data_IF_965866748183
#
_entry.id   IF_965866748183
#
_cell.length_a   1.000
_cell.length_b   1.000
_cell.length_c   1.000
_cell.angle_alpha   90.00
_cell.angle_beta   90.00
_cell.angle_gamma   90.00
#
_symmetry.space_group_name_H-M   'P 1'
#
loop_
_entity.id
_entity.type
_entity.pdbx_description
1 polymer ?
#
# COMPACT_ATOMS: atom_id res chain seq x y z
N UNK A 1 -6.73 33.76 28.13
CA UNK A 1 -5.69 33.47 27.54
C UNK A 1 -5.60 32.03 28.30
N UNK A 2 -5.96 31.13 27.58
CA UNK A 2 -5.82 29.57 28.16
C UNK A 2 -4.42 29.31 28.66
N UNK A 3 -3.86 28.87 29.91
CA UNK A 3 -2.58 28.46 30.58
C UNK A 3 -2.07 27.48 29.27
N UNK A 4 -1.12 27.19 28.36
CA UNK A 4 -0.43 26.10 27.62
C UNK A 4 0.89 25.30 28.22
N UNK A 5 0.74 25.41 29.36
CA UNK A 5 1.50 24.46 30.46
C UNK A 5 1.79 23.78 30.60
N UNK A 6 1.11 22.53 29.97
CA UNK A 6 1.03 21.14 30.29
C UNK A 6 1.66 20.45 28.48
N UNK A 7 2.08 21.55 27.06
CA UNK A 7 1.79 20.35 25.85
C UNK A 7 3.13 20.44 25.84
N UNK A 8 3.68 19.05 25.20
CA UNK A 8 5.19 18.84 25.77
C UNK A 8 5.19 18.06 24.28
N UNK A 9 6.43 17.53 23.54
CA UNK A 9 6.87 16.30 22.95
C UNK A 9 7.27 15.64 23.39
N UNK A 10 7.17 14.20 23.23
CA UNK A 10 8.22 13.22 23.69
C UNK A 10 8.10 12.14 22.77
N UNK A 11 9.76 12.43 22.09
CA UNK A 11 10.26 11.30 21.04
C UNK A 11 10.46 9.75 21.84
N UNK A 12 9.94 8.60 21.09
CA UNK A 12 10.24 7.15 21.36
C UNK A 12 10.30 6.08 20.42
N UNK A 13 10.62 5.32 20.36
CA UNK A 13 11.30 4.03 19.55
C UNK A 13 9.97 3.31 19.39
N UNK A 14 9.28 3.22 20.42
CA UNK A 14 8.01 2.63 20.24
C UNK A 14 6.52 3.51 21.30
N UNK A 15 5.51 3.05 20.84
CA UNK A 15 4.17 3.14 21.66
C UNK A 15 4.43 3.09 23.45
N UNK A 16 5.13 1.98 23.20
CA UNK A 16 4.38 1.02 24.50
C UNK A 16 2.97 1.02 25.51
N UNK A 17 3.12 1.39 26.37
CA UNK A 17 1.28 1.72 27.18
C UNK A 17 0.59 2.76 26.43
N UNK A 18 1.44 3.67 25.38
CA UNK A 18 0.35 4.81 24.78
C UNK A 18 -0.42 3.66 23.32
N UNK A 19 -0.02 2.50 23.28
CA UNK A 19 -0.74 1.88 21.70
C UNK A 19 -2.11 2.15 21.83
N UNK A 20 -2.58 1.84 22.51
CA UNK A 20 -4.23 1.52 22.54
C UNK A 20 -4.74 2.86 22.51
N UNK A 21 -4.01 4.11 23.17
CA UNK A 21 -4.68 5.03 22.98
C UNK A 21 -4.32 5.89 21.66
N UNK A 22 -2.95 5.93 20.77
CA UNK A 22 -2.70 6.20 19.81
C UNK A 22 -3.64 5.40 18.47
N UNK A 23 -3.78 4.21 19.08
CA UNK A 23 -4.57 3.71 17.80
C UNK A 23 -6.47 4.15 17.86
N UNK A 24 -6.76 4.66 19.20
CA UNK A 24 -8.08 5.71 18.87
C UNK A 24 -7.83 6.24 18.34
N UNK A 25 -6.69 7.59 18.50
CA UNK A 25 -6.51 9.02 17.66
C UNK A 25 -6.64 8.23 16.05
N UNK A 26 -6.03 7.51 15.47
CA UNK A 26 -6.33 7.28 13.97
C UNK A 26 -7.03 6.57 13.41
N UNK A 27 -8.50 6.56 14.68
CA UNK A 27 -10.03 6.45 14.25
C UNK A 27 -10.72 7.12 14.07
N UNK A 28 -10.26 8.59 14.83
CA UNK A 28 -11.04 9.48 14.80
C UNK A 28 -10.66 10.49 13.96
N UNK A 29 -9.25 10.29 13.15
CA UNK A 29 -9.10 10.99 11.84
C UNK A 29 -10.30 11.10 10.83
N UNK A 30 -10.16 12.35 9.98
CA UNK A 30 -11.10 12.58 9.12
C UNK A 30 -11.01 11.89 8.10
N UNK A 31 -9.86 11.03 7.42
CA UNK A 31 -8.74 10.10 6.93
C UNK A 31 -8.53 9.05 7.15
N UNK A 32 -9.03 8.27 8.20
CA UNK A 32 -8.53 7.13 8.95
C UNK A 32 -8.23 5.99 8.04
N UNK A 33 -6.28 6.00 8.45
CA UNK A 33 -5.35 5.24 7.64
C UNK A 33 -5.41 4.00 8.46
N UNK A 34 -4.89 2.99 7.66
CA UNK A 34 -4.78 1.43 8.54
C UNK A 34 -2.61 1.60 8.66
N UNK A 35 -2.42 1.99 7.44
CA UNK A 35 -1.23 2.77 7.65
C UNK A 35 -0.52 3.48 8.90
N UNK A 36 -1.21 3.60 9.82
CA UNK A 36 -0.75 4.39 11.04
C UNK A 36 -1.02 3.82 12.04
N UNK A 37 -1.85 2.47 11.74
CA UNK A 37 -2.67 1.66 12.90
C UNK A 37 -0.89 1.01 13.87
N UNK A 38 -0.70 1.17 15.31
CA UNK A 38 0.31 0.73 15.61
C UNK A 38 0.88 -0.44 15.58
N UNK A 39 -0.01 -1.89 14.93
CA UNK A 39 0.17 -3.08 14.04
C UNK A 39 0.80 -3.14 13.07
N UNK A 40 0.43 -1.91 12.19
CA UNK A 40 1.41 -1.69 10.86
C UNK A 40 2.81 -0.69 11.12
N UNK A 41 2.38 -0.06 11.77
CA UNK A 41 3.78 0.81 12.20
C UNK A 41 4.91 0.04 12.16
N UNK A 42 4.78 -0.89 13.49
CA UNK A 42 5.81 -1.62 14.39
C UNK A 42 6.18 -2.54 13.07
N UNK A 43 5.66 -3.55 12.47
CA UNK A 43 5.66 -4.12 11.43
C UNK A 43 6.38 -4.18 9.79
N UNK A 44 6.60 -2.56 9.80
CA UNK A 44 7.16 -2.06 8.83
C UNK A 44 8.05 -1.37 8.74
N UNK A 45 8.21 -0.82 9.57
CA UNK A 45 9.33 0.17 9.53
C UNK A 45 10.57 -0.14 9.74
N UNK A 46 11.48 0.28 8.38
CA UNK A 46 12.61 0.04 7.84
C UNK A 46 14.11 1.04 8.93
N UNK A 47 13.64 1.91 9.11
CA UNK A 47 15.08 2.98 9.99
C UNK A 47 14.57 2.70 11.49
N UNK A 48 15.48 3.72 11.61
CA UNK A 48 14.71 3.83 13.42
C UNK A 48 13.60 4.38 13.73
N UNK A 49 12.51 3.86 14.15
CA UNK A 49 11.65 4.04 14.14
C UNK A 49 11.76 5.13 15.32
N UNK A 50 10.50 6.27 15.58
CA UNK A 50 10.62 7.90 15.95
C UNK A 50 9.06 7.60 16.01
N UNK A 51 8.40 7.69 17.08
CA UNK A 51 7.16 8.09 17.52
C UNK A 51 7.10 9.68 17.86
N UNK A 52 6.86 10.59 16.94
CA UNK A 52 6.66 12.39 18.40
C UNK A 52 5.42 11.87 18.79
N UNK A 53 5.25 11.84 20.24
CA UNK A 53 3.81 12.22 21.04
C UNK A 53 4.13 13.44 21.64
N UNK A 54 2.84 13.76 21.24
CA UNK A 54 2.15 15.34 21.90
C UNK A 54 1.08 14.86 23.31
N UNK A 55 1.95 15.38 23.95
CA UNK A 55 0.96 15.20 25.62
C UNK A 55 0.75 16.69 26.11
N UNK A 56 -0.72 16.72 26.56
CA UNK A 56 -1.02 17.59 27.38
C UNK A 56 -1.31 17.18 28.68
N UNK A 57 -0.19 17.47 29.70
CA UNK A 57 0.00 16.63 30.62
C UNK A 57 0.70 15.27 30.84
N UNK A 58 -0.21 14.70 31.29
CA UNK A 58 0.00 13.30 30.95
C UNK A 58 -1.24 12.08 29.83
N UNK A 59 -1.70 12.98 29.42
CA UNK A 59 -2.64 12.59 28.27
C UNK A 59 -2.02 12.92 26.74
N UNK A 60 -2.06 11.49 26.21
CA UNK A 60 -2.02 11.43 25.02
C UNK A 60 -3.09 12.39 23.89
N UNK A 61 -2.03 13.48 23.42
CA UNK A 61 -3.80 14.27 22.58
C UNK A 61 -2.91 14.19 20.82
N UNK A 62 -2.05 13.37 20.66
CA UNK A 62 -1.61 13.31 19.18
C UNK A 62 -0.43 12.80 19.13
N UNK A 63 0.35 12.72 17.59
CA UNK A 63 1.37 12.73 17.22
C UNK A 63 1.95 12.56 15.86
N UNK A 64 2.84 12.01 15.38
CA UNK A 64 3.74 11.50 14.11
C UNK A 64 4.02 10.90 14.15
N UNK A 65 4.49 9.16 13.53
CA UNK A 65 4.97 8.43 13.76
C UNK A 65 5.83 8.55 12.15
N UNK A 66 7.60 8.60 12.37
CA UNK A 66 8.68 8.70 11.67
C UNK A 66 9.90 7.39 11.58
N UNK A 67 10.33 7.50 10.79
CA UNK A 67 11.46 6.62 11.24
C UNK A 67 12.50 7.58 10.39
N UNK A 68 13.85 7.69 11.24
CA UNK A 68 14.84 7.68 10.80
C UNK A 68 16.26 7.16 9.78
N UNK A 69 16.63 7.53 9.06
CA UNK A 69 17.68 7.50 8.54
C UNK A 69 19.04 8.18 7.88
N UNK A 70 20.30 7.79 7.87
CA UNK A 70 21.02 8.59 8.11
C UNK A 70 22.19 8.48 7.00
N UNK A 71 22.16 9.83 6.10
CA UNK A 71 22.59 9.82 4.82
C UNK A 71 23.95 10.94 5.72
N UNK A 72 25.31 10.52 5.17
CA UNK A 72 26.44 11.40 5.55
C UNK A 72 25.96 11.95 6.98
N UNK A 73 25.56 11.51 7.93
CA UNK A 73 25.78 12.11 9.17
C UNK A 73 24.25 12.51 9.41
N UNK A 74 23.78 13.27 8.62
CA UNK A 74 22.58 14.07 8.60
C UNK A 74 21.33 13.30 8.49
N UNK A 75 20.52 13.28 9.52
CA UNK A 75 19.29 12.91 9.70
C UNK A 75 18.08 12.93 8.28
N UNK A 76 17.42 11.86 8.13
CA UNK A 76 16.18 12.08 7.11
C UNK A 76 15.18 11.65 7.34
N UNK A 77 14.32 12.30 8.28
CA UNK A 77 12.82 11.55 8.75
C UNK A 77 12.04 11.28 7.71
N UNK A 78 11.42 10.30 7.50
CA UNK A 78 10.21 10.04 6.45
C UNK A 78 9.30 9.50 7.52
N UNK A 79 8.32 9.50 6.53
CA UNK A 79 6.83 8.46 7.14
C UNK A 79 7.26 7.07 7.50
N UNK A 80 7.02 6.57 8.77
CA UNK A 80 7.50 5.19 9.40
C UNK A 80 6.49 3.93 8.07
N UNK A 81 7.48 3.18 7.84
CA UNK A 81 7.06 2.37 6.91
C UNK A 81 7.26 2.93 5.33
N UNK A 82 7.61 3.78 5.41
CA UNK A 82 8.25 4.29 3.63
C UNK A 82 9.63 3.27 3.27
N UNK A 83 8.81 3.41 2.27
CA UNK A 83 9.80 2.09 1.32
C UNK A 83 8.68 1.40 0.16
N UNK A 84 9.14 0.00 0.04
CA UNK A 84 8.27 -0.60 -0.87
C UNK A 84 6.59 -1.27 -0.36
N UNK A 85 6.83 -1.11 0.87
CA UNK A 85 5.03 -1.45 1.19
C UNK A 85 4.42 0.46 0.86
N UNK A 86 4.76 1.00 0.92
CA UNK A 86 3.91 2.74 0.36
C UNK A 86 3.04 3.07 1.17
N UNK A 87 3.16 3.39 2.13
CA UNK A 87 1.90 3.90 3.51
C UNK A 87 1.19 5.15 2.39
N UNK A 88 0.00 4.90 2.27
CA UNK A 88 -0.80 5.98 1.95
C UNK A 88 -1.75 6.32 3.12
N UNK A 89 -2.52 7.62 2.70
CA UNK A 89 -2.96 8.88 3.49
C UNK A 89 -2.71 8.94 4.98
N UNK A 90 -0.72 9.09 4.63
CA UNK A 90 -0.06 9.50 5.83
C UNK A 90 -0.61 11.11 6.80
N UNK A 91 -0.51 10.86 7.96
CA UNK A 91 -0.87 12.60 8.75
C UNK A 91 -0.50 12.51 10.05
N UNK A 92 -0.31 13.76 10.51
CA UNK A 92 -0.48 13.67 11.98
C UNK A 92 -1.53 13.54 12.90
N UNK A 93 -1.59 12.57 13.63
CA UNK A 93 -2.94 11.48 14.33
C UNK A 93 -3.09 13.23 15.36
N UNK A 94 -4.43 12.93 15.72
CA UNK A 94 -4.85 14.11 17.06
C UNK A 94 -6.30 13.88 17.39
N UNK A 95 -6.49 13.99 18.37
CA UNK A 95 -7.67 14.39 18.96
C UNK A 95 -8.74 15.87 18.26
N UNK A 96 -9.79 15.11 17.90
CA UNK A 96 -10.83 16.29 17.78
C UNK A 96 -10.73 17.58 18.18
N UNK A 97 -10.25 18.96 17.51
CA UNK A 97 -10.74 20.01 18.16
C UNK A 97 -8.97 20.58 18.58
N UNK A 98 -8.22 19.22 18.65
CA UNK A 98 -6.59 19.21 19.24
C UNK A 98 -5.56 19.76 17.76
N UNK A 99 -5.82 19.72 16.93
CA UNK A 99 -5.17 19.64 15.79
C UNK A 99 -4.28 20.60 15.63
N UNK A 100 -4.44 22.06 15.75
CA UNK A 100 -3.30 23.28 15.88
C UNK A 100 -2.83 23.21 17.06
N UNK A 101 -2.69 22.52 18.21
CA UNK A 101 -1.88 21.94 19.33
C UNK A 101 -0.90 21.05 18.81
N UNK A 102 -1.22 20.02 18.58
CA UNK A 102 -0.47 19.24 18.15
C UNK A 102 0.44 19.62 16.65
N UNK A 103 -0.04 20.38 15.54
CA UNK A 103 0.84 20.59 14.59
C UNK A 103 1.32 21.81 15.47
N UNK A 104 1.35 22.80 16.28
CA UNK A 104 2.60 23.55 16.82
C UNK A 104 3.50 22.88 17.99
N UNK A 105 3.28 21.93 18.67
CA UNK A 105 4.16 20.97 19.13
C UNK A 105 5.15 20.42 18.33
N UNK A 106 4.30 19.62 17.15
CA UNK A 106 5.26 18.88 16.29
C UNK A 106 6.54 20.38 15.43
N UNK A 107 6.01 21.19 15.00
CA UNK A 107 6.91 22.48 14.50
C UNK A 107 7.65 22.51 15.39
N UNK A 108 7.82 23.18 16.76
CA UNK A 108 8.58 23.25 17.67
C UNK A 108 9.25 22.12 17.98
N UNK A 109 8.91 20.85 17.82
CA UNK A 109 9.60 19.70 17.71
C UNK A 109 11.38 19.97 16.33
N UNK A 110 10.64 19.82 15.36
CA UNK A 110 10.31 19.21 14.30
C UNK A 110 11.89 20.93 13.61
N UNK A 111 11.52 21.98 14.00
CA UNK A 111 12.34 23.46 13.64
C UNK A 111 13.91 23.29 15.22
N UNK A 112 13.80 22.12 16.21
CA UNK A 112 14.58 22.50 17.08
C UNK A 112 16.75 22.33 16.72
N UNK A 113 17.04 22.77 17.53
CA UNK A 113 18.60 23.04 16.71
C UNK A 113 19.10 21.92 16.43
N UNK A 114 20.10 21.66 15.28
CA UNK A 114 20.15 20.29 14.66
C UNK A 114 19.99 20.21 13.28
N UNK A 115 20.63 19.75 11.94
CA UNK A 115 20.50 19.83 10.88
C UNK A 115 19.46 18.43 10.46
N UNK A 116 18.63 18.54 10.03
CA UNK A 116 17.61 17.67 9.23
C UNK A 116 16.68 17.64 8.11
N UNK A 117 16.88 16.48 7.11
CA UNK A 117 16.10 16.78 6.19
C UNK A 117 14.86 15.83 6.68
N UNK A 118 13.37 16.13 6.64
CA UNK A 118 12.18 15.84 6.49
C UNK A 118 11.41 15.58 5.40
N UNK A 119 11.41 14.31 4.61
CA UNK A 119 10.58 13.66 3.18
C UNK A 119 9.90 12.57 3.33
N UNK A 120 8.44 13.26 3.92
CA UNK A 120 7.36 12.36 3.80
C UNK A 120 6.70 12.10 2.69
N UNK A 121 6.35 11.19 2.25
CA UNK A 121 5.89 10.63 1.24
C UNK A 121 3.93 9.82 1.65
N UNK A 122 3.10 10.17 0.50
CA UNK A 122 1.98 9.30 0.91
C UNK A 122 0.78 10.37 1.94
N UNK A 123 1.14 11.45 2.02
CA UNK A 123 0.77 12.38 2.74
C UNK A 123 -0.83 12.97 1.86
N UNK A 124 -1.89 12.58 2.99
CA UNK A 124 -2.84 13.03 1.79
C UNK A 124 -2.82 14.94 1.37
N UNK A 125 -3.22 15.17 0.28
CA UNK A 125 -3.12 15.87 -0.51
C UNK A 125 -4.25 17.33 1.09
N UNK A 126 -5.54 16.58 1.37
CA UNK A 126 -6.19 17.66 2.44
C UNK A 126 -5.11 17.84 3.99
N UNK A 127 -3.97 17.15 4.08
CA UNK A 127 -3.29 17.05 4.95
C UNK A 127 -3.26 18.50 5.79
N UNK A 128 -3.08 19.16 7.55
CA UNK A 128 -2.52 20.52 7.45
C UNK A 128 -0.96 19.94 7.85
N UNK A 129 -0.36 18.64 7.64
CA UNK A 129 1.11 18.48 8.21
C UNK A 129 2.31 19.29 7.67
N UNK A 130 1.71 20.10 6.09
CA UNK A 130 3.02 21.00 5.60
C UNK A 130 2.89 22.27 6.40
N UNK A 131 1.82 22.63 7.58
CA UNK A 131 2.04 23.69 8.12
C UNK A 131 2.80 23.69 9.62
N UNK A 132 3.20 22.28 9.70
CA UNK A 132 3.96 21.83 10.45
C UNK A 132 5.87 21.57 10.31
N UNK A 133 6.02 21.49 9.20
CA UNK A 133 7.64 21.30 8.94
C UNK A 133 8.12 23.08 8.82
N UNK A 134 9.48 22.29 9.05
CA UNK A 134 10.49 23.92 8.68
C UNK A 134 10.76 24.92 7.33
N UNK A 135 10.52 26.08 7.37
CA UNK A 135 10.78 26.90 6.38
C UNK A 135 10.40 26.98 5.15
N UNK A 136 10.87 26.23 3.89
CA UNK A 136 10.15 26.09 2.87
C UNK A 136 10.05 24.94 2.40
N UNK A 137 8.82 24.53 2.60
CA UNK A 137 8.32 22.94 1.97
C UNK A 137 8.02 22.84 0.82
N UNK A 138 8.84 21.59 -0.03
CA UNK A 138 8.53 21.53 -1.33
C UNK A 138 7.57 20.40 -1.13
N UNK A 139 6.54 20.77 -1.97
CA UNK A 139 5.18 19.76 -2.38
C UNK A 139 5.14 19.06 -3.96
N UNK A 140 5.29 17.73 -3.77
CA UNK A 140 4.57 17.30 -4.77
C UNK A 140 3.54 16.04 -4.90
N UNK A 141 2.50 16.29 -6.14
CA UNK A 141 1.77 14.62 -6.43
C UNK A 141 2.87 14.10 -6.87
N UNK A 142 2.69 12.64 -5.90
CA UNK A 142 2.86 11.92 -6.38
C UNK A 142 2.41 10.08 -6.88
N UNK A 143 0.88 10.36 -6.40
CA UNK A 143 -0.03 9.55 -6.66
C UNK A 143 -1.07 9.46 -6.63
N UNK A 144 -1.89 8.99 -7.27
CA UNK A 144 -3.38 9.46 -6.64
C UNK A 144 -4.13 8.33 -6.22
N UNK A 145 -4.97 8.42 -5.65
CA UNK A 145 -5.66 7.09 -4.56
C UNK A 145 -7.09 7.32 -4.87
N UNK A 146 -7.91 6.55 -6.03
CA UNK A 146 -9.03 6.47 -6.61
C UNK A 146 -9.64 5.13 -5.42
N UNK A 147 -11.07 5.90 -5.60
CA UNK A 147 -11.85 6.01 -3.97
C UNK A 147 -13.60 6.10 -4.31
N UNK A 148 -14.54 5.05 -3.68
CA UNK A 148 -15.78 5.10 -3.83
C UNK A 148 -16.53 5.02 -2.87
N UNK A 149 -17.83 6.73 -2.13
CA UNK A 149 -18.74 6.17 -1.23
C UNK A 149 -19.48 5.44 -1.73
N UNK A 150 -19.78 4.30 -0.50
CA UNK A 150 -20.31 2.86 -0.46
C UNK A 150 -21.82 3.04 -0.14
N UNK A 151 -23.13 2.90 -0.37
CA UNK A 151 -24.71 2.82 -0.26
C UNK A 151 -24.54 1.19 0.52
N UNK A 152 -25.44 0.62 1.19
CA UNK A 152 -26.04 -0.41 1.82
C UNK A 152 -26.60 -1.20 0.72
N UNK A 153 -26.68 -0.57 -0.45
CA UNK A 153 -27.52 -1.45 -1.49
C UNK A 153 -26.17 -1.83 -2.75
N UNK A 154 -25.72 -2.96 -2.66
CA UNK A 154 -24.73 -3.25 -4.14
C UNK A 154 -25.17 -2.93 -5.43
N UNK A 155 -26.30 -3.08 -5.51
CA UNK A 155 -27.12 -2.72 -6.71
C UNK A 155 -27.12 -1.49 -7.22
N UNK A 156 -27.01 -0.35 -6.41
CA UNK A 156 -26.90 1.02 -6.34
C UNK A 156 -25.31 1.70 -6.42
N UNK A 157 -24.06 0.61 -6.05
CA UNK A 157 -22.98 0.89 -6.63
C UNK A 157 -22.84 0.33 -8.20
N UNK A 158 -23.14 -0.61 -8.68
CA UNK A 158 -22.86 -1.13 -9.95
C UNK A 158 -23.49 -0.27 -10.98
N UNK A 159 -24.95 0.39 -10.66
CA UNK A 159 -25.50 1.28 -11.30
C UNK A 159 -24.52 2.39 -11.56
N UNK A 160 -23.95 2.83 -10.86
CA UNK A 160 -23.04 3.85 -10.82
C UNK A 160 -21.77 3.95 -11.82
N UNK A 161 -21.31 2.38 -12.13
CA UNK A 161 -20.52 2.36 -13.09
C UNK A 161 -20.44 2.45 -14.55
N UNK A 162 -19.34 2.40 -15.51
CA UNK A 162 -19.93 2.55 -17.05
C UNK A 162 -20.65 1.38 -17.65
N UNK A 163 -21.38 1.76 -18.44
CA UNK A 163 -22.12 0.78 -18.87
C UNK A 163 -20.77 -0.54 -19.88
N UNK A 164 -20.51 0.05 -20.09
CA UNK A 164 -19.57 -1.51 -20.35
C UNK A 164 -18.97 -1.78 -19.48
N UNK A 165 -18.56 -1.76 -18.04
CA UNK A 165 -17.59 -2.46 -16.93
C UNK A 165 -19.47 -3.57 -16.41
N UNK A 166 -20.34 -2.63 -16.43
CA UNK A 166 -21.46 -3.45 -15.69
C UNK A 166 -21.46 -4.88 -16.08
N UNK A 167 -21.74 -4.83 -17.38
CA UNK A 167 -21.79 -6.61 -18.24
C UNK A 167 -20.63 -7.30 -18.07
N UNK A 168 -19.51 -6.77 -17.62
CA UNK A 168 -18.31 -7.74 -17.55
C UNK A 168 -17.99 -8.73 -16.69
N UNK A 169 -18.50 -8.26 -15.14
CA UNK A 169 -18.66 -9.16 -14.34
C UNK A 169 -19.59 -10.23 -14.19
N UNK A 170 -20.66 -9.71 -14.93
CA UNK A 170 -21.75 -11.05 -15.14
C UNK A 170 -21.52 -12.29 -16.29
N UNK A 171 -20.96 -11.52 -17.10
CA UNK A 171 -20.33 -12.43 -18.20
C UNK A 171 -19.01 -13.07 -18.01
N UNK A 172 -18.13 -12.51 -17.04
CA UNK A 172 -17.15 -13.29 -16.67
C UNK A 172 -17.59 -14.33 -15.96
N UNK A 173 -18.40 -14.17 -14.54
CA UNK A 173 -19.07 -15.25 -13.89
C UNK A 173 -19.77 -16.37 -14.33
N UNK A 174 -20.60 -16.06 -15.78
CA UNK A 174 -21.15 -17.00 -16.44
C UNK A 174 -20.09 -17.84 -16.89
N UNK A 175 -19.28 -17.35 -17.46
CA UNK A 175 -17.92 -18.18 -18.34
C UNK A 175 -17.18 -18.46 -17.15
N UNK A 176 -17.00 -18.16 -15.88
CA UNK A 176 -16.27 -19.08 -15.14
C UNK A 176 -17.51 -20.32 -14.11
N UNK A 177 -18.59 -20.33 -14.41
CA UNK A 177 -19.53 -21.03 -13.53
C UNK A 177 -19.50 -22.59 -14.02
N UNK A 178 -19.12 -23.07 -15.69
CA UNK A 178 -18.69 -24.17 -15.59
C UNK A 178 -17.26 -24.78 -14.42
N UNK A 179 -16.48 -23.88 -14.13
CA UNK A 179 -15.29 -24.30 -13.28
C UNK A 179 -15.92 -24.34 -11.91
N UNK A 180 -16.98 -24.07 -11.02
CA UNK A 180 -17.67 -24.12 -10.00
C UNK A 180 -16.78 -22.83 -9.19
N UNK A 181 -17.12 -21.77 -9.77
CA UNK A 181 -16.05 -20.58 -9.64
C UNK A 181 -16.83 -20.24 -7.64
N UNK A 182 -16.37 -20.26 -6.57
CA UNK A 182 -16.69 -19.32 -5.60
C UNK A 182 -15.72 -18.51 -4.67
N UNK A 183 -16.48 -17.72 -4.47
CA UNK A 183 -16.12 -16.40 -3.21
C UNK A 183 -15.56 -16.99 -2.11
N UNK A 184 -14.33 -16.85 -1.44
CA UNK A 184 -14.19 -17.40 -0.17
C UNK A 184 -13.44 -16.05 0.92
N UNK A 185 -13.43 -15.70 1.62
CA UNK A 185 -12.77 -14.72 2.70
C UNK A 185 -12.50 -15.78 3.76
N UNK A 186 -10.77 -15.21 3.97
CA UNK A 186 -10.22 -15.52 5.21
C UNK A 186 -9.91 -14.45 6.11
N UNK A 187 -10.02 -14.60 7.61
CA UNK A 187 -9.84 -13.80 8.58
C UNK A 187 -9.19 -14.84 9.87
N UNK A 188 -8.78 -13.72 10.78
CA UNK A 188 -7.40 -14.27 11.72
C UNK A 188 -6.78 -15.33 11.68
N UNK A 189 -6.37 -16.42 12.28
CA UNK A 189 -5.51 -17.27 11.68
C UNK A 189 -5.64 -18.46 10.39
N UNK A 190 -6.84 -17.97 9.86
CA UNK A 190 -7.33 -18.65 8.72
C UNK A 190 -5.81 -17.78 7.45
N UNK A 191 -5.73 -17.06 7.93
CA UNK A 191 -4.73 -15.80 6.24
C UNK A 191 -3.79 -16.62 5.98
N UNK A 192 -3.01 -17.55 6.94
CA UNK A 192 -1.66 -17.97 6.72
C UNK A 192 -1.49 -18.46 5.29
N UNK A 193 -2.73 -19.55 5.20
CA UNK A 193 -2.58 -20.48 3.83
C UNK A 193 -2.68 -18.77 2.56
N UNK A 194 -3.26 -18.12 2.81
CA UNK A 194 -3.17 -17.18 1.71
C UNK A 194 -2.47 -15.88 1.12
N UNK A 195 -1.81 -16.47 2.63
CA UNK A 195 -0.02 -15.30 2.26
C UNK A 195 0.29 -15.95 1.30
N UNK A 196 0.67 -17.23 1.71
CA UNK A 196 1.85 -18.10 0.43
C UNK A 196 1.05 -17.81 -0.46
N UNK A 197 -0.13 -18.48 -0.84
CA UNK A 197 -0.93 -18.17 -2.07
C UNK A 197 -0.85 -17.01 -2.84
N UNK A 198 -1.66 -15.72 -2.07
CA UNK A 198 -1.11 -13.87 -2.89
C UNK A 198 0.45 -13.85 -3.33
N UNK A 199 1.60 -14.35 -2.42
CA UNK A 199 3.06 -14.47 -2.92
C UNK A 199 2.63 -14.82 -4.24
N UNK A 200 2.34 -16.18 -4.14
CA UNK A 200 2.72 -17.03 -4.94
C UNK A 200 1.95 -16.08 -6.59
N UNK A 201 0.79 -15.85 -6.74
CA UNK A 201 -0.08 -15.47 -7.78
C UNK A 201 0.55 -13.85 -8.02
N UNK A 202 0.98 -13.29 -7.06
CA UNK A 202 1.49 -11.59 -7.21
C UNK A 202 2.85 -11.97 -8.04
N UNK A 203 3.90 -12.96 -7.74
CA UNK A 203 4.93 -13.24 -8.32
C UNK A 203 4.41 -13.92 -9.83
N UNK A 204 3.84 -14.81 -10.35
CA UNK A 204 3.48 -14.85 -11.53
C UNK A 204 2.99 -14.08 -11.98
N UNK A 205 2.21 -13.16 -11.76
CA UNK A 205 1.54 -11.51 -12.59
C UNK A 205 2.74 -10.79 -12.90
N UNK A 206 3.78 -10.45 -11.74
CA UNK A 206 4.32 -9.14 -11.77
C UNK A 206 5.96 -9.49 -11.64
N UNK A 207 6.63 -10.54 -11.91
CA UNK A 207 7.93 -11.39 -11.02
C UNK A 207 8.28 -10.42 -10.29
N UNK A 208 9.63 -10.53 -10.76
CA UNK A 208 10.85 -10.03 -10.01
C UNK A 208 11.26 -8.49 -10.21
N UNK A 209 10.11 -7.99 -10.85
CA UNK A 209 10.15 -6.62 -10.74
C UNK A 209 9.05 -5.83 -10.07
N UNK A 210 8.71 -6.59 -9.07
CA UNK A 210 7.62 -6.43 -7.97
C UNK A 210 8.47 -5.77 -6.65
N UNK A 211 8.78 -4.35 -6.13
CA UNK A 211 9.13 -4.22 -5.53
C UNK A 211 7.92 -4.70 -3.27
N UNK A 212 7.13 -4.84 -4.50
CA UNK A 212 6.21 -5.57 -3.17
C UNK A 212 7.10 -6.66 -2.28
N UNK A 213 7.12 -7.38 -3.24
CA UNK A 213 8.45 -9.15 -2.84
C UNK A 213 9.47 -8.82 -2.15
N UNK A 214 9.80 -8.06 -2.18
CA UNK A 214 10.92 -7.63 -1.74
C UNK A 214 10.86 -6.95 -0.07
N UNK A 215 9.42 -6.77 0.37
CA UNK A 215 9.15 -6.33 1.58
C UNK A 215 7.81 -7.48 2.53
N UNK A 216 7.67 -8.78 1.21
CA UNK A 216 6.95 -9.80 1.52
C UNK A 216 6.89 -10.12 2.95
N UNK A 217 7.64 -10.26 3.63
CA UNK A 217 8.03 -10.80 5.13
C UNK A 217 7.36 -9.64 6.41
N UNK A 218 7.85 -8.68 5.90
CA UNK A 218 6.94 -7.56 6.60
C UNK A 218 5.49 -7.47 6.52
N UNK A 219 4.95 -7.26 5.58
CA UNK A 219 3.76 -7.25 4.89
C UNK A 219 3.04 -8.56 5.64
N UNK A 220 3.29 -9.72 5.37
CA UNK A 220 2.97 -10.99 6.16
C UNK A 220 2.54 -11.19 7.46
N UNK A 221 3.90 -10.36 8.27
CA UNK A 221 3.84 -10.35 9.74
C UNK A 221 2.60 -9.49 10.24
N UNK A 222 2.88 -8.00 8.85
CA UNK A 222 1.80 -7.28 10.21
C UNK A 222 0.23 -7.83 9.60
N UNK A 223 0.19 -8.49 8.33
CA UNK A 223 -1.16 -9.01 8.32
C UNK A 223 -1.74 -10.17 9.10
N UNK A 224 -1.22 -10.47 9.53
CA UNK A 224 -0.86 -11.86 10.95
C UNK A 224 -1.40 -11.15 11.93
N UNK A 225 -0.79 -10.17 12.37
CA UNK A 225 -1.76 -9.03 13.49
C UNK A 225 -2.60 -8.34 13.42
N UNK A 226 -2.78 -7.65 12.01
CA UNK A 226 -3.56 -7.06 11.88
C UNK A 226 -5.26 -8.24 11.76
N UNK A 227 -5.14 -9.31 11.18
CA UNK A 227 -6.07 -9.97 11.10
C UNK A 227 -6.14 -10.80 12.26
N UNK A 228 -5.49 -10.67 13.33
CA UNK A 228 -6.00 -11.24 14.79
C UNK A 228 -6.71 -9.93 15.22
N UNK A 229 -6.30 -8.36 15.05
CA UNK A 229 -7.75 -7.36 15.78
C UNK A 229 -8.78 -7.61 14.72
N UNK A 230 -8.91 -7.98 13.36
CA UNK A 230 -9.97 -7.72 12.97
C UNK A 230 -9.78 -7.35 11.89
N UNK A 231 -9.01 -6.17 11.58
CA UNK A 231 -8.45 -5.14 10.37
C UNK A 231 -8.33 -5.66 8.94
N UNK A 232 -7.56 -6.95 9.00
CA UNK A 232 -7.32 -7.69 7.90
C UNK A 232 -8.00 -8.78 7.56
N UNK A 233 -8.34 -8.85 6.17
CA UNK A 233 -9.39 -9.84 5.62
C UNK A 233 -8.76 -10.28 4.29
N UNK A 234 -8.34 -11.60 3.87
CA UNK A 234 -7.64 -11.56 2.60
C UNK A 234 -9.44 -12.18 1.80
N UNK A 235 -9.62 -11.62 0.63
CA UNK A 235 -10.76 -12.69 -0.23
C UNK A 235 -9.84 -13.26 -1.41
N UNK A 236 -10.58 -14.14 -1.28
CA UNK A 236 -10.29 -15.47 -2.99
C UNK A 236 -11.06 -15.47 -3.99
N UNK A 237 -11.00 -15.83 -4.94
CA UNK A 237 -11.81 -16.30 -5.84
C UNK A 237 -11.19 -17.63 -6.19
N UNK A 238 -11.93 -18.82 -5.81
CA UNK A 238 -11.95 -20.10 -6.01
C UNK A 238 -12.30 -20.86 -7.25
N UNK A 239 -11.48 -22.02 -7.59
CA UNK A 239 -12.08 -23.09 -9.00
C UNK A 239 -12.24 -24.10 -8.36
N UNK A 240 -13.24 -25.08 -7.65
CA UNK A 240 -12.27 -26.20 -7.42
C UNK A 240 -11.65 -25.57 -6.14
N UNK A 241 -10.42 -26.19 -5.99
CA UNK A 241 -9.51 -26.61 -4.90
C UNK A 241 -8.65 -25.25 -5.04
N UNK A 242 -8.45 -24.80 -5.87
CA UNK A 242 -7.06 -23.87 -6.85
C UNK A 242 -7.88 -22.64 -6.62
N UNK A 243 -6.91 -21.61 -5.83
CA UNK A 243 -7.13 -20.36 -5.52
C UNK A 243 -6.60 -19.52 -7.09
N UNK A 244 -7.41 -19.26 -7.39
CA UNK A 244 -7.40 -17.98 -9.49
C UNK A 244 -7.05 -16.52 -9.20
N UNK A 245 -7.89 -16.03 -7.76
CA UNK A 245 -7.22 -14.61 -8.06
C UNK A 245 -7.34 -14.48 -6.17
N UNK A 246 -6.92 -13.76 -5.77
CA UNK A 246 -7.01 -13.34 -4.40
C UNK A 246 -6.09 -11.57 -4.15
N UNK A 247 -7.15 -11.16 -2.84
CA UNK A 247 -6.70 -9.40 -2.76
C UNK A 247 -6.83 -9.41 -1.21
N UNK A 248 -5.75 -8.88 -0.25
CA UNK A 248 -5.83 -8.44 1.11
C UNK A 248 -6.54 -6.93 0.71
N UNK A 249 -7.23 -7.11 2.15
CA UNK A 249 -8.27 -5.85 2.39
C UNK A 249 -7.83 -5.65 3.62
N UNK A 250 -7.66 -4.21 4.36
CA UNK A 250 -7.71 -3.51 5.20
C UNK A 250 -9.35 -3.38 5.36
N UNK A 251 -10.41 -3.52 6.65
CA UNK A 251 -11.61 -2.92 7.00
C UNK A 251 -11.37 -2.43 8.71
N UNK A 252 -11.11 -1.05 8.29
CA UNK A 252 -10.63 -0.13 9.54
C UNK A 252 -11.67 1.13 9.29
N UNK A 253 -12.45 1.79 10.45
CA UNK A 253 -13.02 3.04 10.92
C UNK A 253 -13.70 2.64 9.57
N UNK A 254 -14.77 1.92 9.46
CA UNK A 254 -15.78 1.75 8.05
C UNK A 254 -15.61 2.17 6.90
N UNK A 255 -14.42 2.04 6.40
CA UNK A 255 -13.57 1.56 5.14
C UNK A 255 -13.03 0.28 4.83
N UNK A 256 -13.43 0.17 3.45
CA UNK A 256 -12.72 -1.10 3.27
C UNK A 256 -11.24 -0.79 1.95
N UNK A 257 -9.56 -0.81 2.31
CA UNK A 257 -9.05 -0.26 1.78
C UNK A 257 -8.23 -1.37 0.58
N UNK A 258 -8.29 -1.84 -0.66
CA UNK A 258 -7.92 -2.62 -1.77
C UNK A 258 -6.68 -2.94 -1.59
N UNK A 259 -5.41 -3.47 -0.76
CA UNK A 259 -3.83 -3.60 -0.95
C UNK A 259 -3.13 -4.30 -1.89
N UNK A 260 -3.43 -5.35 -2.05
CA UNK A 260 -1.99 -6.26 -2.76
C UNK A 260 -3.00 -7.19 -3.59
N UNK A 261 -2.85 -7.57 -4.55
CA UNK A 261 -3.72 -8.07 -5.17
C UNK A 261 -2.58 -9.04 -6.48
N UNK A 262 -3.07 -10.59 -6.38
CA UNK A 262 -2.62 -11.15 -7.44
C UNK A 262 -3.60 -11.92 -8.12
N UNK A 263 -3.27 -12.68 -9.36
CA UNK A 263 -3.54 -13.60 -9.97
C UNK A 263 -3.59 -14.75 -11.07
N UNK A 264 -3.50 -15.63 -11.46
CA UNK A 264 -3.42 -16.97 -12.41
C UNK A 264 -2.98 -16.10 -13.79
N UNK A 265 -2.30 -16.05 -14.49
CA UNK A 265 -2.47 -15.99 -15.53
C UNK A 265 -3.09 -17.27 -16.67
N UNK A 266 -3.35 -16.28 -18.10
CA UNK A 266 -4.25 -17.44 -18.98
C UNK A 266 -5.38 -16.73 -19.73
N UNK A 267 -5.85 -17.16 -20.20
CA UNK A 267 -6.97 -16.69 -20.93
C UNK A 267 -8.52 -17.23 -20.25
N UNK A 268 -8.05 -18.03 -19.69
CA UNK A 268 -9.96 -19.26 -18.86
C UNK A 268 -9.62 -18.01 -17.32
N UNK A 269 -8.54 -17.50 -16.96
CA UNK A 269 -8.75 -16.90 -16.06
C UNK A 269 -9.00 -15.37 -16.09
N UNK A 270 -9.58 -14.82 -17.31
CA UNK A 270 -9.16 -13.31 -18.15
C UNK A 270 -10.58 -12.50 -17.06
N UNK A 271 -9.84 -11.71 -16.64
CA UNK A 271 -10.93 -11.03 -15.78
C UNK A 271 -11.65 -11.56 -14.58
N UNK A 272 -10.58 -12.78 -14.04
CA UNK A 272 -10.95 -13.14 -12.42
C UNK A 272 -10.57 -12.38 -11.67
N UNK A 273 -10.15 -11.45 -11.80
CA UNK A 273 -9.70 -10.23 -10.33
C UNK A 273 -10.25 -9.29 -10.66
N UNK A 274 -11.30 -8.90 -11.69
CA UNK A 274 -12.18 -8.00 -11.75
C UNK A 274 -13.53 -8.40 -11.15
N UNK A 275 -13.88 -10.00 -11.29
CA UNK A 275 -15.05 -10.18 -10.29
C UNK A 275 -14.85 -10.21 -8.95
N UNK A 276 -13.30 -10.88 -9.03
CA UNK A 276 -13.26 -11.03 -7.47
C UNK A 276 -13.34 -9.33 -7.01
N UNK A 277 -12.65 -8.13 -7.08
CA UNK A 277 -12.98 -7.06 -7.05
C UNK A 277 -14.24 -6.25 -7.01
N UNK A 278 -15.10 -6.79 -8.08
CA UNK A 278 -16.63 -6.01 -7.68
C UNK A 278 -16.84 -6.89 -6.89
N UNK A 279 -17.03 -8.60 -6.52
CA UNK A 279 -17.78 -9.17 -5.47
C UNK A 279 -17.48 -8.89 -4.34
N UNK A 280 -15.98 -8.58 -3.65
CA UNK A 280 -15.51 -7.84 -2.49
C UNK A 280 -16.14 -6.29 -2.28
N UNK A 281 -16.53 -5.52 -3.41
CA UNK A 281 -16.71 -3.78 -2.96
C UNK A 281 -18.64 -4.53 -2.65
N UNK A 282 -19.37 -5.15 -3.76
CA UNK A 282 -20.20 -5.89 -3.32
C UNK A 282 -20.78 -6.26 -1.75
N UNK A 283 -19.90 -7.47 -1.40
CA UNK A 283 -19.51 -7.59 0.11
C UNK A 283 -19.89 -6.63 0.73
N UNK A 284 -18.81 -5.51 0.58
CA UNK A 284 -18.44 -4.16 1.66
C UNK A 284 -19.80 -3.51 1.99
N UNK A 285 -20.37 -3.18 0.67
CA UNK A 285 -21.76 -2.97 0.91
C UNK A 285 -22.93 -3.27 1.62
N UNK A 286 -23.14 -4.69 1.43
CA UNK A 286 -24.07 -5.52 2.06
C UNK A 286 -23.30 -5.35 4.16
N UNK A 287 -22.39 -5.33 4.31
CA UNK A 287 -21.50 -5.21 5.45
C UNK A 287 -21.35 -3.92 6.31
N UNK A 288 -21.93 -2.60 5.48
CA UNK A 288 -22.16 -1.74 5.71
C UNK A 288 -20.78 -0.84 5.75
N UNK A 289 -19.54 -0.70 5.52
CA UNK A 289 -18.74 -0.49 4.80
C UNK A 289 -18.89 1.06 3.96
N UNK A 290 -18.66 2.37 4.59
CA UNK A 290 -19.22 3.83 3.90
C UNK A 290 -18.47 4.00 3.26
N UNK A 291 -16.94 3.40 2.42
CA UNK A 291 -15.81 3.78 1.34
C UNK A 291 -15.54 1.99 0.85
N UNK A 292 -15.26 2.15 -0.14
CA UNK A 292 -13.74 1.76 -0.56
C UNK A 292 -12.87 2.40 -1.10
N UNK A 293 -11.73 2.00 -1.11
CA UNK A 293 -10.30 3.01 -1.15
C UNK A 293 -9.63 2.04 -1.87
N UNK A 294 -9.13 2.17 -3.18
CA UNK A 294 -8.45 1.35 -4.08
C UNK A 294 -6.89 1.41 -4.01
N UNK A 295 -6.71 2.49 -3.10
CA UNK A 295 -5.02 2.93 -2.74
C UNK A 295 -4.60 3.54 -3.80
N UNK A 296 -2.79 3.82 -3.68
CA UNK A 296 -2.35 4.26 -4.63
C UNK A 296 -1.92 3.75 -6.20
N UNK A 297 -2.04 4.16 -7.19
CA UNK A 297 -1.85 4.42 -8.55
C UNK A 297 -3.23 4.37 -9.59
N UNK A 298 -2.81 4.69 -10.86
CA UNK A 298 -3.79 5.37 -11.79
C UNK A 298 -4.03 4.07 -12.67
N UNK A 299 -3.58 2.62 -12.13
CA UNK A 299 -4.39 1.87 -13.50
C UNK A 299 -5.63 2.00 -13.78
N UNK A 300 -5.34 2.01 -15.52
CA UNK A 300 -6.85 1.86 -16.09
C UNK A 300 -8.13 1.33 -15.57
N UNK A 301 -7.92 0.10 -15.30
CA UNK A 301 -8.95 -0.83 -14.26
C UNK A 301 -9.18 -0.08 -13.02
N UNK A 302 -8.49 0.40 -12.06
CA UNK A 302 -9.81 1.17 -11.00
C UNK A 302 -10.45 2.22 -11.23
N UNK A 303 -10.22 3.19 -12.57
CA UNK A 303 -11.48 4.07 -13.00
C UNK A 303 -13.00 3.17 -13.55
N UNK A 304 -12.64 1.83 -13.28
CA UNK A 304 -14.25 1.16 -13.77
C UNK A 304 -14.60 0.87 -11.60
N UNK A 305 -14.01 0.77 -10.82
CA UNK A 305 -14.68 0.54 -9.35
C UNK A 305 -14.90 2.29 -8.79
N UNK A 306 -14.46 3.05 -9.32
CA UNK A 306 -14.48 4.41 -8.56
C UNK A 306 -15.29 5.59 -9.65
N UNK A 307 -15.28 6.26 -8.38
CA UNK A 307 -16.06 7.84 -9.34
C UNK A 307 -14.62 8.82 -8.99
N UNK A 308 -13.90 8.95 -7.83
CA UNK A 308 -13.09 10.17 -7.32
C UNK A 308 -12.00 9.39 -7.42
N UNK A 309 -10.61 10.57 -6.85
CA UNK A 309 -9.48 10.18 -6.28
C UNK A 309 -8.93 11.05 -5.47
N UNK A 310 -8.51 10.84 -4.09
CA UNK A 310 -7.36 11.80 -3.57
C UNK A 310 -6.34 11.42 -4.25
N UNK A 311 -5.77 12.65 -4.34
CA UNK A 311 -4.08 13.22 -4.08
C UNK A 311 -3.33 12.79 -3.03
N UNK A 312 -1.81 11.74 -3.30
CA UNK A 312 -0.91 11.60 -2.80
C UNK A 312 0.04 12.37 -2.61
N UNK A 313 0.57 13.35 -2.12
CA UNK A 313 1.42 14.39 -1.98
C UNK A 313 3.11 13.83 -1.40
N UNK A 314 4.01 14.41 -1.64
CA UNK A 314 5.48 14.08 -0.87
C UNK A 314 5.48 15.62 -0.44
N UNK A 315 5.72 15.83 0.54
CA UNK A 315 6.00 16.89 1.13
C UNK A 315 7.97 17.20 1.85
N UNK A 316 8.26 17.69 1.59
CA UNK A 316 9.84 17.70 1.50
C UNK A 316 10.15 19.13 2.25
N UNK A 317 11.07 19.41 3.37
CA UNK A 317 11.76 20.44 3.94
C UNK A 317 12.99 20.01 4.71
N UNK A 318 13.60 21.14 5.25
CA UNK A 318 14.95 20.98 5.83
C UNK A 318 15.00 21.71 7.18
N UNK A 319 15.78 21.68 8.10
CA UNK A 319 16.51 22.43 8.77
C UNK A 319 18.33 22.19 9.42
N UNK A 320 18.27 23.60 9.77
CA UNK A 320 20.08 23.81 9.24
C UNK A 320 20.94 23.95 8.52
N UNK A 321 22.04 24.17 7.66
CA UNK A 321 22.65 23.97 6.74
C UNK A 321 22.86 22.89 6.07
N UNK A 322 23.58 21.52 6.58
CA UNK A 322 23.60 20.33 6.24
C UNK A 322 22.43 19.57 5.57
N UNK A 323 20.98 20.03 6.32
CA UNK A 323 19.96 19.71 5.91
C UNK A 323 19.41 20.21 4.30
N UNK A 324 19.89 21.76 4.40
CA UNK A 324 19.43 22.07 3.18
C UNK A 324 20.54 21.93 1.93
N UNK A 325 21.94 21.26 2.04
CA UNK A 325 22.29 21.08 1.59
C UNK A 325 21.96 19.64 1.00
N UNK A 326 21.72 18.45 1.67
CA UNK A 326 21.08 17.29 2.09
C UNK A 326 19.79 17.28 0.83
N UNK A 327 18.62 18.17 1.23
CA UNK A 327 17.74 18.30 0.45
C UNK A 327 17.89 18.54 -0.80
N UNK A 328 18.69 19.84 -1.38
CA UNK A 328 19.24 20.48 -2.68
C UNK A 328 19.47 18.87 -2.98
N UNK A 329 20.70 18.12 -2.73
CA UNK A 329 21.16 16.78 -3.90
C UNK A 329 20.04 16.27 -3.68
N UNK A 330 19.06 15.85 -3.13
CA UNK A 330 17.61 15.08 -3.34
C UNK A 330 16.70 15.42 -4.58
N UNK A 331 16.80 16.60 -4.22
CA UNK A 331 15.74 17.39 -5.34
C UNK A 331 16.33 17.46 -6.50
N UNK A 332 17.76 17.86 -7.01
CA UNK A 332 18.89 17.60 -7.98
C UNK A 332 18.82 15.90 -8.78
N UNK A 333 19.03 14.96 -7.55
CA UNK A 333 18.98 13.59 -7.95
C UNK A 333 17.77 13.57 -8.38
N UNK A 334 16.68 13.46 -8.12
CA UNK A 334 15.32 13.32 -8.67
C UNK A 334 14.85 13.49 -9.82
N UNK A 335 15.56 15.26 -10.22
CA UNK A 335 15.19 16.02 -11.43
C UNK A 335 16.41 15.55 -12.43
N UNK A 336 17.23 14.86 -12.11
CA UNK A 336 18.44 14.50 -13.10
C UNK A 336 17.66 12.99 -13.55
N UNK A 337 16.53 11.78 -12.54
CA UNK A 337 16.37 10.58 -12.60
C UNK A 337 15.22 10.72 -13.63
N UNK A 338 14.62 11.90 -13.29
CA UNK A 338 13.19 12.52 -14.10
C UNK A 338 13.65 12.37 -16.10
N UNK A 339 14.47 13.18 -16.13
CA UNK A 339 15.24 13.47 -17.04
C UNK A 339 15.72 12.51 -18.14
N UNK A 340 16.63 11.56 -17.28
CA UNK A 340 17.04 10.60 -17.46
C UNK A 340 16.32 9.33 -18.20
N UNK A 341 15.07 9.43 -17.65
CA UNK A 341 13.91 8.62 -17.98
C UNK A 341 12.76 9.09 -18.74
N UNK A 342 12.97 9.87 -19.27
CA UNK A 342 12.31 10.79 -20.48
C UNK A 342 12.46 9.93 -21.69
N UNK A 343 13.75 9.87 -22.28
CA UNK A 343 13.76 9.50 -23.74
C UNK A 343 13.44 8.00 -23.45
N UNK A 344 13.44 6.97 -22.59
CA UNK A 344 13.01 5.63 -22.83
C UNK A 344 11.70 5.54 -23.00
N UNK A 345 10.63 6.72 -22.02
CA UNK A 345 9.05 6.52 -22.10
C UNK A 345 8.77 7.19 -23.67
N UNK A 346 9.83 7.68 -24.47
CA UNK A 346 8.85 8.59 -25.72
C UNK A 346 9.67 7.53 -26.80
N UNK A 347 10.88 6.70 -26.48
CA UNK A 347 10.98 5.71 -27.64
C UNK A 347 9.64 4.74 -27.36
N UNK A 348 9.50 3.97 -26.60
CA UNK A 348 8.29 2.94 -26.11
C UNK A 348 6.61 3.66 -26.76
N UNK A 349 6.81 4.72 -26.45
CA UNK A 349 5.57 5.65 -27.53
C UNK A 349 5.96 5.80 -28.90
N UNK A 350 6.94 5.80 -29.39
CA UNK A 350 6.99 5.69 -30.92
C UNK A 350 7.36 4.48 -31.48
N UNK A 351 7.32 3.44 -30.82
CA UNK A 351 7.39 2.11 -31.56
C UNK A 351 5.94 1.75 -32.02
N UNK A 352 5.51 1.44 -33.38
CA UNK A 352 4.20 0.99 -33.96
C UNK A 352 4.14 -0.21 -33.50
N UNK A 353 2.89 0.05 -32.96
CA UNK A 353 2.07 -1.29 -32.42
C UNK A 353 2.21 -2.38 -33.82
N UNK A 354 3.13 -3.16 -33.55
CA UNK A 354 2.79 -4.30 -34.77
C UNK A 354 1.84 -5.44 -34.64
N UNK A 355 0.88 -4.78 -35.29
CA UNK A 355 -0.04 -5.93 -36.09
C UNK A 355 0.00 -7.06 -35.74
N UNK A 356 -0.90 -7.87 -35.18
CA UNK A 356 -0.17 -9.48 -35.46
C UNK A 356 -0.72 -9.75 -36.55
N UNK A 357 0.56 -10.32 -37.38
CA UNK A 357 0.46 -11.09 -38.72
C UNK A 357 -0.38 -11.98 -38.90
N UNK A 358 -1.93 -11.68 -38.95
CA UNK A 358 -2.69 -13.21 -39.57
C UNK A 358 -1.88 -13.49 -40.72
N UNK A 359 -2.22 -15.13 -40.01
CA UNK A 359 -1.75 -15.92 -40.89
C UNK A 359 -0.21 -16.49 -41.52
N UNK A 360 0.72 -17.64 -40.50
CA UNK A 360 1.46 -18.79 -41.01
C UNK A 360 0.90 -19.64 -40.62
N UNK A 361 0.91 -20.56 -41.26
CA UNK A 361 0.60 -22.18 -40.42
C UNK A 361 1.32 -22.55 -39.53
N UNK A 362 0.47 -23.65 -39.35
CA UNK A 362 1.10 -24.37 -37.69
C UNK A 362 2.74 -25.30 -38.53
N UNK A 363 3.72 -25.23 -37.78
CA UNK A 363 4.68 -25.92 -38.11
C UNK A 363 4.63 -27.40 -36.92
N UNK A 364 4.58 -28.35 -37.97
CA UNK A 364 4.55 -29.67 -37.35
C UNK A 364 5.21 -30.01 -36.54
N UNK A 365 4.93 -30.98 -35.51
CA UNK A 365 5.77 -31.65 -34.22
C UNK A 365 6.83 -32.36 -34.92
N UNK A 366 8.18 -31.73 -34.00
CA UNK A 366 9.45 -32.52 -33.96
C UNK A 366 8.87 -33.31 -32.80
N UNK A 367 9.56 -34.81 -32.58
CA UNK A 367 9.78 -35.94 -31.05
C UNK A 367 10.66 -35.14 -30.85
N UNK A 368 10.84 -35.17 -29.13
CA UNK A 368 12.20 -35.19 -28.32
C UNK A 368 13.32 -36.08 -28.69
N UNK A 369 13.98 -35.48 -28.61
CA UNK A 369 15.74 -36.64 -28.84
C UNK A 369 15.78 -37.08 -27.64
N UNK A 370 16.01 -38.15 -27.23
CA UNK A 370 16.48 -38.70 -25.98
C UNK A 370 17.66 -38.45 -26.18
N UNK A 371 18.58 -37.85 -25.09
CA UNK A 371 19.99 -38.30 -24.60
C UNK A 371 19.71 -39.62 -23.45
N UNK A 372 21.05 -40.15 -24.15
CA UNK A 372 21.46 -41.24 -23.34
C UNK A 372 22.14 -41.34 -22.54
N UNK A 373 22.28 -41.24 -21.19
CA UNK A 373 22.75 -41.43 -19.95
C UNK A 373 23.91 -42.38 -20.37
N UNK A 374 25.16 -42.25 -19.97
CA UNK A 374 26.24 -42.92 -19.79
C UNK A 374 26.68 -43.59 -18.40
N UNK A 375 26.33 -44.58 -18.29
CA UNK A 375 26.40 -45.25 -17.07
C UNK A 375 28.15 -45.29 -16.71
N UNK A 376 28.55 -44.97 -15.13
CA UNK A 376 29.94 -45.20 -14.62
C UNK A 376 29.43 -45.29 -13.18
N UNK A 377 29.95 -47.06 -13.33
CA UNK A 377 30.16 -47.24 -12.13
C UNK A 377 30.87 -46.27 -11.05
N UNK A 378 30.75 -46.37 -9.64
CA UNK A 378 31.65 -46.54 -8.36
C UNK A 378 30.36 -47.25 -7.14
N UNK A 379 31.10 -48.53 -7.12
CA UNK A 379 31.10 -48.79 -5.68
C UNK A 379 31.10 -47.93 -4.14
N UNK A 380 30.38 -49.51 -3.33
CA UNK A 380 30.67 -48.25 -1.84
C UNK A 380 31.43 -48.64 -1.04
N UNK A 381 31.71 -47.67 0.11
CA UNK A 381 32.67 -47.25 0.93
C UNK A 381 31.79 -47.30 2.02
N UNK A 382 32.24 -48.50 3.18
CA UNK A 382 31.59 -48.76 4.12
C UNK A 382 32.34 -48.01 5.72
N UNK A 383 31.57 -47.21 6.27
CA UNK A 383 31.51 -47.18 7.57
C UNK A 383 33.10 -46.20 8.38
N UNK A 384 32.83 -45.36 9.08
CA UNK A 384 32.75 -45.33 10.56
C UNK A 384 31.90 -44.33 11.26
#
# INVERSE_FOLDING_TARGET
MSNRSGLHVIARTDLGPLEPAWDALVEHLSLPSPFLRSWWLKQTVVGAPQFLLVMDSDVLIGGLALQEERWLGVPRLQVMGAGPLCPDHFDAVALPGREDDVLTALTAWLCRPGSRVIDLEGVADASRLAAALPGRVHREVVAVAPWEGLTADPADWLRMRPRSFRATPRKTTRRLEPKAVAHRIRRGASIDTTLGTLERLHRAQWGDRSNFLAAYEQFAAASRVGAARGEVAFHELVAGEEVVAAVSCFEFAGRLSLYQSGRLSGHQWRNAATVLLATVIQDACRRGFNEVDLLRGDEPYKANFSSAARKLIRLRAAHGVAGHLMLTALLLGDRARRLAGRPLRQLYRRLPRRRPLRGLPAASHMPPQRIRAHGGDLAPVHQR
#
